data_IF_885676429616
#
_entry.id   IF_885676429616
#
_cell.length_a   1.000
_cell.length_b   1.000
_cell.length_c   1.000
_cell.angle_alpha   90.00
_cell.angle_beta   90.00
_cell.angle_gamma   90.00
#
_symmetry.space_group_name_H-M   'P 1'
#
loop_
_entity.id
_entity.type
_entity.pdbx_description
1 polymer ?
#
# COMPACT_ATOMS: atom_id res chain seq x y z
N UNK A 1 -21.03 27.70 20.77
CA UNK A 1 -21.67 27.03 20.27
C UNK A 1 -21.78 25.58 19.93
N UNK A 2 -21.45 24.79 20.67
CA UNK A 2 -21.23 23.31 20.46
C UNK A 2 -22.06 22.64 19.05
N UNK A 3 -21.73 23.00 17.87
CA UNK A 3 -22.03 21.89 16.87
C UNK A 3 -22.50 20.65 17.22
N UNK A 4 -24.15 20.44 17.59
CA UNK A 4 -24.22 18.78 17.89
C UNK A 4 -23.84 18.34 16.30
N UNK A 5 -23.20 16.99 16.55
CA UNK A 5 -22.36 16.56 15.82
C UNK A 5 -23.79 15.68 15.67
N UNK A 6 -24.31 15.67 14.59
CA UNK A 6 -25.57 15.02 13.95
C UNK A 6 -24.84 13.20 13.75
N UNK A 7 -25.48 12.42 14.91
CA UNK A 7 -24.53 11.02 14.49
C UNK A 7 -25.31 10.60 12.49
N UNK A 8 -23.90 10.43 11.61
CA UNK A 8 -24.03 9.84 10.55
C UNK A 8 -24.91 8.60 10.33
N UNK A 9 -25.89 8.57 9.52
CA UNK A 9 -26.38 7.34 9.56
C UNK A 9 -25.46 6.53 8.31
N UNK A 10 -25.03 5.70 8.33
CA UNK A 10 -24.53 4.58 7.63
C UNK A 10 -24.78 3.55 7.25
N UNK A 11 -26.65 3.67 7.51
CA UNK A 11 -27.60 2.29 7.84
C UNK A 11 -27.74 1.52 6.57
N UNK A 12 -27.66 2.70 5.15
CA UNK A 12 -28.11 1.91 3.74
C UNK A 12 -26.73 1.23 3.59
N UNK A 13 -25.55 1.82 3.91
CA UNK A 13 -24.38 1.17 3.81
C UNK A 13 -24.07 -0.13 4.15
N UNK A 14 -24.66 -0.23 5.55
CA UNK A 14 -24.77 -1.25 6.10
C UNK A 14 -25.67 -2.69 5.53
N UNK A 15 -27.28 -2.20 5.07
CA UNK A 15 -27.73 -2.70 4.85
C UNK A 15 -27.71 -3.31 3.49
N UNK A 16 -26.93 -3.08 2.42
CA UNK A 16 -26.12 -3.90 1.37
C UNK A 16 -25.21 -4.46 1.91
N UNK A 17 -24.38 -4.25 2.82
CA UNK A 17 -22.98 -5.28 3.59
C UNK A 17 -23.90 -5.98 3.40
N UNK A 18 -24.48 -6.70 4.55
CA UNK A 18 -25.54 -7.77 5.21
C UNK A 18 -26.35 -8.61 3.85
N UNK A 19 -26.13 -7.70 2.62
CA UNK A 19 -26.74 -8.51 1.38
C UNK A 19 -25.67 -8.83 0.89
N UNK A 20 -24.38 -8.03 0.73
CA UNK A 20 -23.16 -8.87 -0.06
C UNK A 20 -22.68 -9.68 0.72
N UNK A 21 -22.45 -10.07 2.37
CA UNK A 21 -22.15 -11.33 2.76
C UNK A 21 -22.85 -12.51 2.59
N UNK A 22 -23.40 -12.82 1.81
CA UNK A 22 -24.13 -13.79 0.96
C UNK A 22 -23.84 -14.18 0.03
N UNK A 23 -23.17 -13.33 -0.92
CA UNK A 23 -22.44 -13.53 -2.11
C UNK A 23 -21.38 -13.03 -2.23
N UNK A 24 -20.69 -12.46 -1.33
CA UNK A 24 -19.28 -11.96 -1.43
C UNK A 24 -18.46 -12.62 -0.30
N UNK A 25 -18.10 -14.01 -0.53
CA UNK A 25 -17.05 -14.30 1.01
C UNK A 25 -16.11 -12.96 1.41
N UNK A 26 -16.80 -12.68 3.07
CA UNK A 26 -15.76 -11.90 3.97
C UNK A 26 -16.85 -10.05 3.14
N UNK A 27 -17.73 -10.32 2.30
CA UNK A 27 -18.43 -8.97 2.23
C UNK A 27 -17.70 -8.21 1.54
N UNK A 28 -15.87 -8.27 1.54
CA UNK A 28 -15.34 -7.05 0.62
C UNK A 28 -14.92 -8.25 -0.41
N UNK A 29 -14.02 -7.39 -1.24
CA UNK A 29 -13.26 -8.58 -2.03
C UNK A 29 -11.62 -7.80 -1.94
N UNK A 30 -11.33 -6.98 -1.33
CA UNK A 30 -10.33 -6.86 -0.18
C UNK A 30 -10.30 -6.68 1.26
N UNK A 31 -9.53 -7.57 1.77
CA UNK A 31 -9.27 -7.29 3.28
C UNK A 31 -9.17 -5.35 3.83
N UNK A 32 -8.37 -5.11 3.34
CA UNK A 32 -8.66 -3.48 3.95
C UNK A 32 -9.63 -2.86 3.72
N UNK A 33 -10.38 -3.20 3.00
CA UNK A 33 -11.85 -2.89 2.71
C UNK A 33 -13.35 -3.40 3.61
N UNK A 34 -12.96 -4.26 4.64
CA UNK A 34 -13.47 -5.10 5.30
C UNK A 34 -13.96 -3.78 6.35
N UNK A 35 -15.40 -3.63 6.98
CA UNK A 35 -15.54 -2.69 7.93
C UNK A 35 -15.30 -3.10 9.21
N UNK A 36 -14.86 -4.24 9.45
CA UNK A 36 -14.17 -5.01 11.24
C UNK A 36 -12.90 -3.94 11.14
N UNK A 37 -11.73 -3.80 10.15
CA UNK A 37 -11.03 -3.33 10.13
C UNK A 37 -10.62 -1.84 10.51
N UNK A 38 -11.92 -1.09 10.60
CA UNK A 38 -11.93 0.39 11.31
C UNK A 38 -13.14 0.34 12.57
N UNK A 39 -14.24 1.61 12.51
CA UNK A 39 -15.20 1.25 13.84
C UNK A 39 -16.17 0.81 12.55
N UNK A 40 -16.68 -0.46 13.29
CA UNK A 40 -17.58 -1.30 12.48
C UNK A 40 -19.03 -0.76 13.16
N UNK A 41 -19.70 -0.33 12.35
CA UNK A 41 -20.98 0.53 13.08
C UNK A 41 -21.30 1.60 12.40
N UNK A 42 -20.09 2.52 12.09
CA UNK A 42 -19.57 4.00 11.92
C UNK A 42 -18.87 4.17 10.77
N UNK A 43 -18.00 3.25 10.37
CA UNK A 43 -17.30 3.40 9.13
C UNK A 43 -18.23 2.93 7.87
N UNK A 44 -18.48 3.34 7.23
CA UNK A 44 -19.34 2.73 5.75
C UNK A 44 -18.15 2.22 4.79
N UNK A 45 -18.80 0.95 4.90
CA UNK A 45 -18.46 -0.14 4.12
C UNK A 45 -18.64 0.01 2.61
N UNK A 46 -19.22 0.77 2.11
CA UNK A 46 -19.42 1.17 0.77
C UNK A 46 -19.56 2.74 0.43
N UNK A 47 -18.40 3.10 -1.18
CA UNK A 47 -18.27 4.56 -1.11
C UNK A 47 -19.22 4.15 -2.52
N UNK A 48 -19.73 5.63 -2.91
CA UNK A 48 -21.00 5.62 -3.71
C UNK A 48 -19.99 6.64 -5.10
N UNK A 49 -19.36 7.46 -4.63
CA UNK A 49 -18.23 8.55 -5.48
C UNK A 49 -17.28 8.93 -4.91
N UNK A 50 -16.20 9.54 -5.93
CA UNK A 50 -15.34 9.97 -5.08
C UNK A 50 -14.62 11.27 -5.61
N UNK A 51 -14.45 12.62 -5.41
CA UNK A 51 -13.69 13.42 -6.00
C UNK A 51 -12.77 13.93 -5.94
N UNK A 52 -11.57 14.14 -5.98
CA UNK A 52 -10.29 14.29 -5.50
C UNK A 52 -9.78 13.96 -3.90
N UNK A 53 -10.08 14.71 -3.37
CA UNK A 53 -8.94 14.05 -1.28
C UNK A 53 -10.77 13.41 -0.89
N UNK A 54 -11.78 13.22 -1.58
CA UNK A 54 -13.15 13.04 -0.92
C UNK A 54 -13.74 11.85 -1.58
N UNK A 55 -14.56 11.37 -0.62
CA UNK A 55 -15.77 10.52 -1.06
C UNK A 55 -17.13 10.54 -0.51
N UNK A 56 -18.07 10.27 -0.94
CA UNK A 56 -19.27 9.51 -0.73
C UNK A 56 -19.82 8.71 -0.51
N UNK A 57 -20.41 8.19 0.49
CA UNK A 57 -20.67 7.22 1.31
C UNK A 57 -22.35 7.03 0.59
N UNK A 58 -23.00 5.52 0.84
CA UNK A 58 -24.26 5.27 0.08
C UNK A 58 -25.75 6.63 0.58
N UNK A 59 -25.03 6.72 1.80
CA UNK A 59 -25.96 7.58 2.52
C UNK A 59 -25.76 8.99 2.31
N UNK A 60 -24.82 9.30 1.21
CA UNK A 60 -24.63 10.91 1.44
C UNK A 60 -23.57 11.52 2.57
N UNK A 61 -23.42 10.80 3.50
CA UNK A 61 -22.06 11.55 3.82
C UNK A 61 -21.22 11.59 3.34
N UNK A 62 -19.95 12.63 3.50
CA UNK A 62 -19.07 13.12 2.59
C UNK A 62 -17.43 13.04 4.03
N UNK A 63 -16.67 12.50 3.23
CA UNK A 63 -15.24 11.96 4.14
C UNK A 63 -14.30 12.63 3.71
N UNK A 64 -13.13 13.67 3.96
CA UNK A 64 -11.89 13.67 3.93
C UNK A 64 -11.35 11.95 3.93
N UNK A 65 -10.52 11.30 2.54
CA UNK A 65 -9.59 10.31 2.72
C UNK A 65 -8.71 10.41 2.70
N UNK A 66 -7.83 10.46 3.95
CA UNK A 66 -6.53 10.06 4.06
C UNK A 66 -5.61 8.50 3.85
N UNK A 67 -6.64 7.94 3.26
CA UNK A 67 -5.63 6.88 2.82
C UNK A 67 -6.12 6.40 1.30
N UNK A 68 -6.66 7.02 0.71
CA UNK A 68 -6.36 7.21 -0.83
C UNK A 68 -6.37 5.86 -1.70
N UNK A 69 -7.49 5.20 -1.49
CA UNK A 69 -7.52 3.65 -1.83
C UNK A 69 -5.84 3.04 -1.71
N UNK A 70 -5.63 3.09 -0.30
CA UNK A 70 -4.56 2.19 0.03
C UNK A 70 -3.05 3.07 -0.93
N UNK A 71 -3.30 4.32 -1.27
CA UNK A 71 -2.26 4.99 -1.71
C UNK A 71 -2.22 5.16 -3.51
N UNK A 72 -3.12 4.55 -3.79
CA UNK A 72 -3.49 4.17 -5.37
C UNK A 72 -3.60 5.76 -6.22
N UNK A 73 -4.73 6.40 -5.80
CA UNK A 73 -5.40 7.59 -5.92
C UNK A 73 -4.08 8.74 -5.18
N UNK A 74 -3.25 8.82 -6.35
CA UNK A 74 -1.89 9.62 -5.92
C UNK A 74 -2.49 11.34 -6.33
N UNK A 75 -3.20 11.29 -7.33
CA UNK A 75 -3.47 13.20 -8.18
C UNK A 75 -5.25 12.58 -7.13
N UNK A 76 -5.37 11.94 -7.19
CA UNK A 76 -6.92 12.36 -6.28
C UNK A 76 -7.95 11.57 -6.82
N UNK A 77 -9.71 11.15 -6.36
CA UNK A 77 -10.10 10.64 -7.30
C UNK A 77 -10.70 11.21 -8.44
N UNK A 78 -11.08 10.18 -9.12
CA UNK A 78 -11.58 10.82 -10.44
C UNK A 78 -10.93 11.98 -11.04
N UNK A 79 -9.68 12.28 -11.43
CA UNK A 79 -8.99 13.12 -11.85
C UNK A 79 -8.99 13.57 -13.17
N UNK A 80 -9.47 15.17 -13.66
CA UNK A 80 -10.17 14.99 -14.77
C UNK A 80 -9.09 14.57 -16.05
N UNK A 81 -7.61 14.87 -15.83
CA UNK A 81 -7.11 14.96 -16.88
C UNK A 81 -6.60 13.22 -17.29
N UNK A 82 -6.98 12.45 -16.08
CA UNK A 82 -5.87 10.79 -15.88
C UNK A 82 -7.79 10.40 -16.58
N UNK A 83 -8.51 10.87 -16.25
CA UNK A 83 -10.06 10.30 -17.21
C UNK A 83 -10.62 10.60 -18.54
N UNK A 84 -10.12 11.87 -18.86
CA UNK A 84 -10.41 12.18 -20.32
C UNK A 84 -9.30 11.11 -20.98
N UNK A 85 -7.72 11.17 -20.80
CA UNK A 85 -7.34 10.16 -21.41
C UNK A 85 -7.72 9.00 -21.46
N UNK A 86 -8.03 8.26 -20.33
CA UNK A 86 -9.27 7.22 -20.29
C UNK A 86 -10.31 6.70 -21.23
N UNK A 87 -11.52 8.43 -21.11
CA UNK A 87 -12.17 8.25 -21.98
C UNK A 87 -12.12 7.79 -23.35
N UNK A 88 -10.54 8.50 -23.75
CA UNK A 88 -10.46 8.91 -24.91
C UNK A 88 -9.79 7.65 -25.44
N UNK A 89 -9.00 6.92 -24.74
CA UNK A 89 -8.86 5.63 -24.93
C UNK A 89 -10.02 4.35 -25.23
N UNK A 90 -11.04 4.65 -24.61
CA UNK A 90 -12.02 3.21 -24.32
C UNK A 90 -12.84 3.68 -25.79
N UNK A 91 -12.67 4.88 -26.51
CA UNK A 91 -14.11 5.46 -27.49
C UNK A 91 -13.08 4.55 -28.88
N UNK A 92 -11.59 4.93 -28.73
CA UNK A 92 -10.96 3.64 -29.61
C UNK A 92 -10.34 2.39 -29.37
N UNK A 93 -11.27 1.63 -28.62
CA UNK A 93 -11.11 0.24 -27.65
C UNK A 93 -9.99 0.14 -26.31
N UNK A 94 -10.44 -1.38 -25.98
CA UNK A 94 -9.51 -1.60 -24.73
C UNK A 94 -8.99 -2.34 -24.51
N UNK A 95 -9.12 -3.33 -25.71
CA UNK A 95 -8.01 -4.68 -25.80
C UNK A 95 -8.06 -5.19 -27.26
N UNK A 96 -6.97 -5.16 -27.73
CA UNK A 96 -7.33 -6.05 -29.00
C UNK A 96 -6.55 -7.36 -28.92
N UNK A 97 -6.22 -7.94 -30.50
CA UNK A 97 -5.88 -9.13 -31.20
C UNK A 97 -4.64 -9.12 -31.14
N UNK A 98 -3.61 -7.33 -31.50
CA UNK A 98 -2.05 -7.37 -31.70
C UNK A 98 -2.19 -5.96 -30.38
N UNK A 99 -0.64 -6.14 -30.83
CA UNK A 99 -0.01 -4.95 -29.72
C UNK A 99 -0.60 -3.59 -29.71
N UNK A 100 -0.85 -2.48 -28.94
CA UNK A 100 -0.99 -1.30 -29.03
C UNK A 100 0.13 -0.74 -28.77
N UNK A 101 0.15 0.53 -29.49
CA UNK A 101 1.80 1.57 -29.61
C UNK A 101 2.16 2.00 -28.37
N UNK A 102 0.89 2.30 -27.06
CA UNK A 102 0.87 2.73 -26.06
C UNK A 102 1.72 1.93 -24.99
N UNK A 103 1.66 0.46 -25.12
CA UNK A 103 2.75 -0.61 -24.39
C UNK A 103 4.23 0.26 -25.00
N UNK A 104 4.61 0.51 -26.14
CA UNK A 104 5.65 1.13 -26.56
C UNK A 104 5.85 2.08 -25.46
N UNK A 105 5.05 3.44 -26.01
CA UNK A 105 5.01 4.66 -25.32
C UNK A 105 5.48 4.59 -23.65
N UNK A 106 4.65 3.86 -23.24
CA UNK A 106 4.39 3.74 -21.62
C UNK A 106 6.31 3.25 -21.31
N UNK A 107 6.69 2.32 -21.97
CA UNK A 107 7.58 1.05 -21.99
C UNK A 107 9.18 2.65 -22.06
N UNK A 108 8.77 3.25 -22.68
CA UNK A 108 9.92 4.51 -23.54
C UNK A 108 9.87 5.17 -21.97
N UNK A 109 8.52 5.81 -21.60
CA UNK A 109 8.59 6.15 -19.96
C UNK A 109 9.24 6.01 -19.58
N UNK A 110 9.18 5.00 -18.87
CA UNK A 110 9.05 4.24 -17.76
C UNK A 110 10.80 3.86 -17.73
N UNK A 111 11.22 3.76 -18.65
CA UNK A 111 12.99 3.24 -18.74
C UNK A 111 13.46 4.55 -18.79
N UNK A 112 12.81 5.47 -19.19
CA UNK A 112 13.70 7.00 -19.56
C UNK A 112 13.52 7.22 -17.46
N UNK A 113 13.05 7.20 -16.77
CA UNK A 113 12.54 7.90 -15.30
C UNK A 113 13.15 7.34 -14.52
N UNK A 114 12.46 5.63 -14.48
CA UNK A 114 12.90 4.51 -13.46
C UNK A 114 14.94 4.35 -13.62
N UNK A 115 15.52 4.21 -12.72
CA UNK A 115 17.07 4.08 -12.65
C UNK A 115 17.62 2.87 -13.08
N UNK A 116 16.99 1.74 -12.48
CA UNK A 116 17.10 0.34 -13.00
C UNK A 116 15.77 -0.29 -13.98
N UNK A 117 15.92 0.36 -14.73
CA UNK A 117 14.47 0.41 -16.01
C UNK A 117 15.10 -0.16 -17.28
N UNK A 118 15.78 -1.01 -18.02
CA UNK A 118 16.26 -1.48 -19.48
C UNK A 118 14.92 -1.91 -20.47
N UNK A 119 14.28 -2.62 -19.35
CA UNK A 119 13.11 -3.43 -20.20
C UNK A 119 12.01 -3.34 -19.04
N UNK A 120 10.57 -3.48 -19.86
CA UNK A 120 9.39 -3.53 -19.20
C UNK A 120 8.58 -4.58 -19.29
N UNK A 121 7.92 -5.37 -18.11
CA UNK A 121 6.93 -5.99 -18.57
C UNK A 121 5.61 -5.91 -17.88
N UNK A 122 4.41 -5.68 -18.30
CA UNK A 122 3.15 -5.41 -17.78
C UNK A 122 2.11 -6.36 -17.39
N UNK A 123 1.61 -5.58 -15.86
CA UNK A 123 0.18 -6.56 -15.85
C UNK A 123 -0.65 -5.48 -14.74
N UNK A 124 -1.54 -6.11 -14.01
CA UNK A 124 -2.68 -5.55 -13.56
C UNK A 124 -2.86 -5.32 -12.15
N UNK A 125 -2.10 -5.67 -11.20
CA UNK A 125 -1.84 -5.43 -9.62
C UNK A 125 -0.22 -6.04 -9.39
N UNK A 126 -0.21 -5.48 -7.98
CA UNK A 126 1.25 -5.28 -7.75
C UNK A 126 1.28 -6.75 -7.01
N UNK A 127 0.97 -7.51 -6.39
CA UNK A 127 1.25 -8.37 -6.43
C UNK A 127 1.14 -9.80 -7.76
N UNK A 128 0.54 -9.47 -8.64
CA UNK A 128 1.24 -10.31 -10.07
C UNK A 128 2.49 -9.91 -9.96
N UNK A 129 2.44 -8.05 -10.25
CA UNK A 129 4.23 -7.81 -10.27
C UNK A 129 5.00 -8.64 -9.82
N UNK A 130 4.98 -9.01 -8.75
CA UNK A 130 6.07 -9.38 -7.68
C UNK A 130 6.46 -10.64 -7.90
N UNK A 131 4.84 -11.41 -8.56
CA UNK A 131 5.27 -12.79 -8.58
C UNK A 131 5.77 -13.37 -10.19
N UNK A 132 5.58 -12.19 -10.95
CA UNK A 132 6.21 -12.31 -12.58
C UNK A 132 7.70 -11.40 -11.83
N UNK A 133 8.16 -10.99 -11.23
CA UNK A 133 9.41 -10.74 -10.95
C UNK A 133 10.26 -11.72 -10.10
N UNK A 134 9.38 -12.43 -9.19
CA UNK A 134 10.16 -13.44 -8.53
C UNK A 134 10.50 -14.77 -9.85
N UNK A 135 9.63 -14.90 -10.15
CA UNK A 135 9.46 -15.74 -11.69
C UNK A 135 10.55 -15.46 -12.43
N UNK A 136 10.83 -14.32 -12.58
CA UNK A 136 12.54 -14.01 -13.97
C UNK A 136 13.11 -14.25 -12.96
N UNK A 137 12.99 -13.79 -11.75
CA UNK A 137 14.76 -13.85 -10.95
C UNK A 137 15.10 -15.67 -11.55
N UNK A 138 13.49 -16.57 -10.70
CA UNK A 138 14.05 -17.94 -10.72
C UNK A 138 14.48 -18.92 -12.33
N UNK A 139 13.68 -17.91 -13.26
CA UNK A 139 14.40 -17.96 -14.44
C UNK A 139 15.75 -18.05 -14.65
N UNK A 140 16.16 -16.70 -14.13
CA UNK A 140 17.85 -16.14 -14.97
C UNK A 140 18.28 -17.05 -13.91
N UNK A 141 18.09 -17.37 -12.77
CA UNK A 141 19.30 -17.54 -11.50
C UNK A 141 19.46 -19.12 -11.89
N UNK A 142 18.15 -20.13 -12.05
CA UNK A 142 17.93 -21.63 -12.02
C UNK A 142 17.93 -21.62 -10.26
N UNK A 143 17.59 -21.20 -9.56
CA UNK A 143 17.28 -21.15 -8.35
C UNK A 143 16.12 -21.02 -7.80
N UNK A 144 15.91 -21.69 -6.60
CA UNK A 144 14.53 -21.63 -6.62
C UNK A 144 14.01 -20.73 -4.97
N UNK A 145 15.14 -20.71 -4.22
CA UNK A 145 14.61 -19.58 -2.65
C UNK A 145 14.45 -18.38 -2.79
N UNK A 146 13.65 -17.48 -2.72
CA UNK A 146 13.29 -16.20 -2.34
C UNK A 146 13.41 -15.80 -0.80
N UNK A 147 14.49 -14.81 -0.93
CA UNK A 147 14.50 -14.62 0.65
C UNK A 147 13.85 -13.34 0.43
N UNK A 148 13.07 -12.58 1.57
CA UNK A 148 11.72 -11.47 1.50
C UNK A 148 11.76 -10.14 2.62
N UNK A 149 11.70 -9.67 2.55
CA UNK A 149 11.01 -8.88 3.89
C UNK A 149 10.05 -7.49 3.38
N UNK A 150 9.22 -7.90 4.38
CA UNK A 150 7.79 -6.72 3.45
C UNK A 150 6.72 -7.98 3.09
N UNK A 151 5.92 -6.46 2.36
CA UNK A 151 4.28 -7.74 2.58
C UNK A 151 4.56 -7.69 0.87
N UNK A 152 4.09 -8.81 0.17
CA UNK A 152 4.55 -9.00 -1.33
C UNK A 152 3.15 -9.56 -1.81
N UNK A 153 2.01 -9.75 -1.85
CA UNK A 153 0.83 -9.91 -2.03
C UNK A 153 0.14 -11.36 -1.60
N UNK A 154 -0.49 -12.07 -1.79
CA UNK A 154 -1.16 -13.05 -1.85
C UNK A 154 -0.60 -14.33 -2.66
N UNK A 155 0.00 -14.55 -3.40
CA UNK A 155 0.39 -15.55 -4.26
C UNK A 155 0.98 -16.23 -3.42
N UNK A 156 0.26 -17.90 -3.91
CA UNK A 156 1.49 -19.08 -3.20
C UNK A 156 2.95 -18.83 -2.95
N UNK A 157 3.33 -18.42 -3.93
CA UNK A 157 5.18 -18.37 -3.37
C UNK A 157 5.28 -17.37 -1.98
N UNK A 158 4.68 -16.20 -1.63
CA UNK A 158 4.96 -15.68 -0.54
C UNK A 158 4.37 -16.10 0.94
N UNK A 159 2.73 -16.62 0.72
CA UNK A 159 2.17 -17.45 1.05
C UNK A 159 2.77 -18.99 1.78
N UNK A 160 3.69 -19.32 0.97
CA UNK A 160 4.37 -20.45 1.17
C UNK A 160 5.48 -20.24 2.45
N UNK A 161 5.61 -19.09 2.91
CA UNK A 161 6.57 -19.08 4.20
C UNK A 161 5.85 -19.36 5.39
N UNK A 162 4.45 -19.47 5.80
CA UNK A 162 3.73 -19.54 6.66
C UNK A 162 3.41 -21.41 6.73
N UNK A 163 3.87 -21.70 5.30
CA UNK A 163 3.92 -23.76 5.62
C UNK A 163 4.48 -24.20 7.04
N UNK A 164 5.80 -23.83 7.25
CA UNK A 164 6.81 -24.33 8.38
C UNK A 164 6.09 -23.79 9.64
N UNK A 165 5.43 -22.74 9.80
CA UNK A 165 5.07 -22.04 11.17
C UNK A 165 4.03 -20.89 10.68
N UNK A 166 2.93 -21.40 11.34
CA UNK A 166 1.98 -20.37 11.29
C UNK A 166 2.26 -18.80 11.43
N UNK A 167 3.31 -18.45 11.97
CA UNK A 167 3.61 -16.86 12.04
C UNK A 167 4.67 -15.95 11.72
N UNK A 168 4.95 -16.86 10.77
CA UNK A 168 6.42 -16.56 9.43
C UNK A 168 5.86 -14.98 9.10
N UNK A 169 4.67 -14.80 8.83
CA UNK A 169 4.20 -13.67 8.04
C UNK A 169 3.57 -12.92 9.08
N UNK A 170 3.22 -12.91 10.25
CA UNK A 170 2.70 -11.51 11.47
C UNK A 170 3.29 -10.80 11.55
N UNK A 171 4.98 -10.61 11.12
CA UNK A 171 5.36 -9.03 11.43
C UNK A 171 5.70 -8.44 9.93
N UNK A 172 5.30 -9.18 9.15
CA UNK A 172 5.54 -8.98 7.42
C UNK A 172 3.93 -8.39 7.13
N UNK A 173 2.84 -9.02 6.97
CA UNK A 173 1.56 -8.19 6.44
C UNK A 173 0.54 -8.11 7.48
N UNK A 174 0.09 -9.34 8.22
CA UNK A 174 -0.85 -9.13 8.96
C UNK A 174 -0.96 -11.04 10.25
N UNK A 175 -1.36 -10.63 11.32
CA UNK A 175 -1.29 -11.84 12.07
C UNK A 175 -2.29 -12.64 11.81
N UNK A 176 -1.93 -14.00 11.54
CA UNK A 176 -3.05 -14.98 11.69
C UNK A 176 -3.59 -15.50 10.57
N UNK A 177 -2.40 -14.76 9.33
CA UNK A 177 -2.60 -15.10 7.82
C UNK A 177 -3.10 -16.94 8.01
N UNK A 178 -3.42 -18.21 7.58
CA UNK A 178 -3.35 -19.46 7.22
C UNK A 178 -2.77 -19.59 5.67
N UNK A 179 -1.88 -20.60 5.71
CA UNK A 179 -1.22 -20.85 4.36
C UNK A 179 -2.64 -21.93 3.48
N UNK A 180 -3.96 -22.00 3.82
CA UNK A 180 -5.18 -22.70 3.43
C UNK A 180 -4.94 -22.75 1.96
N UNK A 181 -4.97 -23.66 1.27
CA UNK A 181 -4.55 -24.18 -0.02
C UNK A 181 -3.41 -23.72 -0.64
N UNK A 182 -2.49 -23.30 -0.18
CA UNK A 182 -0.93 -23.58 -0.82
C UNK A 182 -0.51 -24.60 -0.77
N UNK A 183 0.01 -25.20 -2.13
CA UNK A 183 0.57 -26.54 -2.29
C UNK A 183 2.18 -26.64 -0.94
N UNK A 184 1.91 -27.48 0.20
CA UNK A 184 3.00 -27.92 0.81
C UNK A 184 4.33 -28.32 0.45
N UNK A 185 4.19 -28.83 -1.27
CA UNK A 185 5.57 -29.01 -1.87
C UNK A 185 6.43 -27.51 -2.03
N UNK A 186 5.64 -26.57 -1.58
CA UNK A 186 6.25 -24.93 -1.56
C UNK A 186 7.13 -24.38 -0.55
N UNK A 187 7.02 -25.48 0.55
CA UNK A 187 7.84 -25.36 1.95
C UNK A 187 9.01 -24.89 2.05
N UNK A 188 9.60 -23.76 2.75
CA UNK A 188 11.35 -23.52 2.50
C UNK A 188 11.60 -22.28 0.98
N UNK A 189 10.60 -22.66 0.51
CA UNK A 189 11.19 -21.46 -0.77
C UNK A 189 10.83 -20.33 -0.80
N UNK A 190 10.09 -19.62 0.17
CA UNK A 190 10.22 -18.15 0.85
C UNK A 190 10.55 -18.22 2.24
N UNK A 191 11.64 -17.36 2.67
CA UNK A 191 12.30 -17.31 3.72
C UNK A 191 12.28 -15.31 4.35
N UNK A 192 12.11 -15.43 5.40
CA UNK A 192 11.72 -14.40 5.55
C UNK A 192 13.52 -13.98 6.34
N UNK A 193 13.75 -12.18 6.28
CA UNK A 193 14.21 -11.37 6.65
C UNK A 193 14.23 -10.41 7.21
N UNK A 194 14.84 -9.96 8.73
CA UNK A 194 14.16 -8.63 9.20
C UNK A 194 14.88 -7.43 8.42
N UNK A 195 13.94 -6.84 8.37
CA UNK A 195 14.11 -5.28 8.00
C UNK A 195 15.06 -4.55 9.68
N UNK A 196 16.30 -3.67 8.24
CA UNK A 196 17.17 -3.07 9.65
C UNK A 196 18.19 -4.08 10.04
N UNK A 197 18.21 -5.51 9.46
CA UNK A 197 19.24 -6.11 10.10
C UNK A 197 19.98 -7.62 9.26
N UNK A 198 21.13 -6.87 8.68
CA UNK A 198 21.70 -7.25 7.53
C UNK A 198 22.64 -8.70 8.35
N UNK A 199 22.70 -9.22 9.25
CA UNK A 199 23.11 -10.06 9.87
C UNK A 199 22.03 -10.90 10.11
N UNK A 200 20.78 -10.92 9.70
CA UNK A 200 19.42 -12.09 9.52
C UNK A 200 19.35 -12.27 8.45
N UNK A 201 19.93 -11.10 7.05
CA UNK A 201 20.25 -11.69 5.49
C UNK A 201 20.91 -12.50 5.27
N UNK A 202 22.38 -12.21 6.53
CA UNK A 202 24.14 -13.13 5.92
C UNK A 202 23.58 -14.68 6.29
N UNK A 203 22.71 -14.86 7.48
CA UNK A 203 22.57 -15.82 8.20
C UNK A 203 21.52 -16.82 7.12
N UNK A 204 20.88 -16.26 6.49
CA UNK A 204 19.91 -16.89 5.35
C UNK A 204 20.28 -17.30 4.08
N UNK A 205 21.46 -16.06 3.97
CA UNK A 205 22.52 -16.59 2.46
C UNK A 205 23.42 -17.63 3.04
N UNK A 206 23.73 -17.79 3.67
CA UNK A 206 25.00 -18.80 4.17
C UNK A 206 24.25 -20.17 4.49
N UNK A 207 22.93 -19.99 4.89
CA UNK A 207 22.21 -21.64 5.41
C UNK A 207 21.78 -22.29 3.98
N UNK A 208 21.32 -21.20 3.30
CA UNK A 208 20.85 -21.38 2.04
C UNK A 208 22.06 -21.31 0.20
N UNK A 209 22.84 -21.73 0.64
CA UNK A 209 23.99 -20.81 -0.16
C UNK A 209 24.08 -21.59 -1.53
N UNK A 210 23.94 -21.32 -2.90
CA UNK A 210 23.80 -20.95 -4.11
C UNK A 210 22.18 -21.73 -4.49
N UNK A 211 21.55 -21.43 -3.42
CA UNK A 211 19.89 -22.05 -3.76
C UNK A 211 18.83 -20.45 -4.15
N UNK A 212 19.72 -19.57 -3.48
CA UNK A 212 18.50 -18.37 -3.48
C UNK A 212 18.32 -17.63 -4.85
N UNK A 213 17.30 -17.63 -5.05
CA UNK A 213 17.14 -16.73 -6.62
C UNK A 213 17.18 -15.40 -6.75
N UNK A 214 16.09 -15.22 -5.38
CA UNK A 214 15.93 -13.21 -5.33
C UNK A 214 16.14 -13.30 -3.84
N UNK A 215 16.46 -11.57 -3.59
CA UNK A 215 16.25 -10.80 -2.52
C UNK A 215 15.08 -9.86 -3.06
N UNK A 216 13.66 -9.99 -2.34
CA UNK A 216 12.96 -9.10 -2.40
C UNK A 216 12.78 -8.11 -1.02
N UNK A 217 12.41 -6.74 -1.16
CA UNK A 217 12.20 -6.10 -0.19
C UNK A 217 11.41 -4.72 -0.41
N UNK A 218 10.06 -4.31 0.57
CA UNK A 218 9.99 -2.83 0.19
C UNK A 218 11.10 -2.04 1.10
N UNK A 219 12.02 -1.18 0.29
CA UNK A 219 12.95 -0.40 0.41
C UNK A 219 12.18 0.70 1.58
N UNK A 220 11.14 0.79 1.39
CA UNK A 220 10.73 1.56 2.93
C UNK A 220 9.27 1.31 3.49
N UNK A 221 8.81 0.95 4.55
CA UNK A 221 7.59 0.39 5.22
C UNK A 221 6.91 1.36 5.87
N UNK A 222 6.17 2.69 5.31
CA UNK A 222 5.41 3.06 6.01
C UNK A 222 5.65 4.20 7.20
N UNK A 223 5.91 3.38 8.44
CA UNK A 223 6.81 4.08 9.35
C UNK A 223 8.31 3.66 9.57
N UNK A 224 8.70 2.78 9.09
CA UNK A 224 10.15 2.81 8.93
C UNK A 224 10.86 2.78 8.09
N UNK A 225 11.72 3.57 8.10
CA UNK A 225 12.84 3.62 7.05
C UNK A 225 14.31 3.03 6.97
N UNK A 226 14.58 2.74 5.67
CA UNK A 226 16.10 1.93 5.74
C UNK A 226 17.50 2.73 6.57
N UNK A 227 17.71 1.96 7.78
CA UNK A 227 19.23 2.45 8.55
C UNK A 227 20.06 2.87 7.29
N UNK A 228 20.89 4.04 7.77
CA UNK A 228 22.11 4.21 7.14
C UNK A 228 22.87 2.86 6.39
N UNK A 229 23.60 2.37 5.37
CA UNK A 229 24.27 1.33 4.70
C UNK A 229 23.17 0.09 4.73
N UNK A 230 21.91 0.43 5.63
CA UNK A 230 21.10 -1.31 5.03
C UNK A 230 20.91 -1.81 4.01
N UNK A 231 20.18 -0.56 2.69
CA UNK A 231 20.05 -1.06 1.18
C UNK A 231 21.21 -1.50 0.63
N UNK A 232 22.14 -0.66 0.74
CA UNK A 232 23.48 -0.76 0.29
C UNK A 232 24.29 -1.95 0.65
N UNK A 233 23.84 -2.54 2.02
CA UNK A 233 24.29 -3.83 2.28
C UNK A 233 23.63 -4.80 1.89
N UNK A 234 22.19 -4.91 1.56
CA UNK A 234 21.35 -5.75 0.69
C UNK A 234 22.04 -5.68 -0.91
N UNK A 235 22.04 -4.73 -1.09
CA UNK A 235 22.83 -5.05 -2.64
C UNK A 235 23.87 -5.45 -2.66
N UNK A 236 24.67 -5.23 -1.70
CA UNK A 236 25.98 -6.10 -1.81
C UNK A 236 25.78 -7.56 -1.89
N UNK A 237 25.27 -7.81 -1.14
CA UNK A 237 24.77 -9.19 -0.16
C UNK A 237 24.77 -9.93 -1.65
N UNK A 238 23.14 -9.47 -1.71
CA UNK A 238 22.31 -9.95 -3.42
C UNK A 238 23.46 -10.27 -4.40
N UNK A 239 25.02 -9.05 -4.59
CA UNK A 239 26.09 -9.03 -5.93
C UNK A 239 26.58 -10.05 -5.58
N UNK A 240 26.87 -10.19 -4.47
CA UNK A 240 27.76 -11.58 -3.62
C UNK A 240 27.51 -13.11 -3.88
N UNK A 241 26.22 -13.27 -3.83
CA UNK A 241 25.85 -14.50 -3.71
C UNK A 241 25.21 -14.68 -5.22
N UNK A 242 25.05 -14.02 -5.78
CA UNK A 242 24.31 -14.14 -7.27
C UNK A 242 23.15 -14.31 -7.36
N UNK A 243 22.05 -13.42 -6.06
CA UNK A 243 20.93 -13.44 -6.48
C UNK A 243 20.16 -11.95 -7.21
N UNK A 244 18.54 -12.09 -7.62
CA UNK A 244 18.28 -11.14 -8.30
C UNK A 244 17.66 -9.95 -7.27
N UNK A 245 18.37 -8.75 -6.76
CA UNK A 245 17.82 -8.14 -6.18
C UNK A 245 16.27 -7.47 -6.70
N UNK A 246 15.35 -7.50 -5.83
CA UNK A 246 13.91 -6.79 -6.42
C UNK A 246 13.38 -5.42 -5.14
N UNK A 247 13.14 -5.07 -6.14
CA UNK A 247 12.60 -3.75 -4.96
C UNK A 247 11.12 -3.77 -5.35
N UNK A 248 10.33 -3.97 -4.22
CA UNK A 248 8.79 -3.80 -4.37
C UNK A 248 8.28 -2.14 -4.38
N UNK A 249 8.12 -1.42 -5.12
CA UNK A 249 7.78 -0.24 -5.28
C UNK A 249 6.55 0.15 -5.58
N UNK A 250 5.21 -1.43 -5.44
CA UNK A 250 3.94 -0.87 -5.88
C UNK A 250 3.75 0.00 -4.53
N UNK A 251 4.26 0.51 -3.55
CA UNK A 251 3.74 1.64 -2.63
C UNK A 251 4.48 3.03 -3.03
N UNK A 252 5.40 2.56 -2.89
CA UNK A 252 6.86 3.78 -2.99
C UNK A 252 6.87 4.28 -4.07
N UNK A 253 6.76 3.69 -5.30
CA UNK A 253 6.73 3.86 -6.94
C UNK A 253 6.03 4.80 -6.81
N UNK A 254 6.04 6.37 -8.24
CA UNK A 254 5.15 7.43 -7.86
C UNK A 254 4.50 8.01 -6.83
N UNK A 255 5.31 7.45 -5.84
CA UNK A 255 4.91 8.48 -4.81
C UNK A 255 6.05 9.13 -4.04
N UNK A 256 6.94 8.34 -3.77
CA UNK A 256 8.49 8.90 -3.18
C UNK A 256 8.71 9.74 -4.53
N UNK A 257 9.01 10.05 -5.67
CA UNK A 257 9.30 10.55 -6.59
C UNK A 257 9.22 9.79 -8.04
N UNK A 258 9.43 10.38 -9.20
CA UNK A 258 9.34 9.36 -10.67
C UNK A 258 10.25 8.37 -10.20
N UNK A 259 11.38 8.28 -10.07
CA UNK A 259 12.50 6.96 -9.85
C UNK A 259 11.87 6.37 -8.54
N UNK A 260 11.25 6.34 -8.13
CA UNK A 260 10.81 5.79 -6.88
C UNK A 260 11.80 5.78 -5.55
N UNK A 261 11.50 4.35 -4.85
CA UNK A 261 12.36 4.73 -3.67
C UNK A 261 14.23 4.72 -3.80
N UNK A 262 14.35 3.92 -5.33
CA UNK A 262 15.63 3.75 -5.69
C UNK A 262 16.11 4.86 -5.90
N UNK A 263 15.29 5.65 -6.54
CA UNK A 263 16.11 6.93 -6.72
C UNK A 263 16.44 8.25 -4.98
N UNK A 264 15.41 7.64 -4.75
CA UNK A 264 14.92 8.02 -3.07
C UNK A 264 16.39 8.11 -2.21
N UNK A 265 16.50 6.11 -2.08
CA UNK A 265 18.01 5.87 -1.08
C UNK A 265 18.87 5.75 -1.89
N UNK A 266 19.49 6.29 -3.45
CA UNK A 266 20.42 5.70 -3.84
C UNK A 266 20.86 4.79 -4.51
N UNK A 267 20.03 3.57 -3.94
CA UNK A 267 20.38 2.43 -4.18
C UNK A 267 19.79 1.58 -5.71
N UNK A 268 20.09 1.21 -6.52
CA UNK A 268 19.26 0.47 -7.91
C UNK A 268 19.76 -1.38 -7.76
N UNK A 269 17.92 -1.68 -7.87
CA UNK A 269 17.89 -3.11 -7.46
C UNK A 269 17.92 -3.47 -9.42
N UNK A 270 18.08 -4.92 -9.16
CA UNK A 270 18.19 -5.45 -10.90
C UNK A 270 16.76 -5.52 -11.27
N UNK A 271 15.73 -5.68 -10.61
CA UNK A 271 14.19 -5.46 -10.78
C UNK A 271 13.75 -4.90 -9.55
N UNK A 272 12.57 -3.86 -10.41
CA UNK A 272 11.55 -3.41 -9.60
C UNK A 272 10.24 -3.76 -10.19
N UNK A 273 9.03 -3.64 -9.22
CA UNK A 273 7.77 -4.16 -9.07
C UNK A 273 6.59 -2.61 -8.69
N UNK A 274 6.20 -2.51 -9.76
CA UNK A 274 5.27 -0.92 -9.79
C UNK A 274 3.46 -1.29 -9.71
N UNK A 275 3.03 -0.78 -8.92
CA UNK A 275 1.10 -0.69 -9.26
C UNK A 275 0.80 0.85 -8.45
N UNK A 276 -0.46 0.92 -8.18
CA UNK A 276 -1.33 1.63 -7.39
C UNK A 276 -0.84 3.05 -7.77
N UNK A 277 -0.14 4.08 -7.63
CA UNK A 277 -0.11 5.03 -7.86
C UNK A 277 0.24 5.23 -9.45
N UNK A 278 1.26 4.28 -10.19
CA UNK A 278 1.60 4.82 -11.39
C UNK A 278 0.62 4.46 -12.60
N UNK A 279 -0.71 4.99 -12.03
CA UNK A 279 -2.41 4.59 -12.56
C UNK A 279 -3.66 5.68 -12.10
N UNK A 280 -2.99 6.16 -10.68
CA UNK A 280 -4.11 7.02 -10.42
C UNK A 280 -5.19 6.22 -9.92
N UNK A 281 -5.11 4.72 -9.49
CA UNK A 281 -6.06 4.15 -9.25
C UNK A 281 -6.86 2.92 -10.31
N UNK A 282 -6.41 3.49 -11.65
CA UNK A 282 -6.94 1.94 -13.00
C UNK A 282 -6.13 0.38 -12.45
N UNK A 283 -6.48 -0.08 -13.02
CA UNK A 283 -5.76 -1.86 -12.44
C UNK A 283 -4.33 -1.45 -13.82
N UNK A 284 -3.31 -1.27 -13.30
CA UNK A 284 -2.16 -1.25 -13.89
C UNK A 284 -0.80 -1.60 -12.90
N UNK A 285 0.06 -2.66 -13.77
CA UNK A 285 1.12 -2.88 -12.49
C UNK A 285 2.10 -3.31 -14.02
N UNK A 286 3.38 -3.24 -13.51
CA UNK A 286 4.58 -3.36 -14.61
C UNK A 286 5.88 -3.88 -13.37
N UNK A 287 6.49 -4.57 -14.19
CA UNK A 287 7.67 -5.12 -13.78
C UNK A 287 9.05 -4.35 -14.68
N UNK A 288 9.99 -4.16 -14.42
CA UNK A 288 10.89 -3.08 -14.94
C UNK A 288 11.90 -3.61 -14.06
N UNK A 289 13.49 -3.79 -15.30
CA UNK A 289 14.81 -4.00 -14.28
C UNK A 289 15.85 -4.34 -15.59
N UNK A 290 16.55 -4.43 -15.33
CA UNK A 290 18.27 -4.95 -15.99
C UNK A 290 18.08 -5.91 -17.21
N UNK A 291 18.07 -5.33 -18.45
CA UNK A 291 18.05 -6.27 -19.46
C UNK A 291 18.83 -7.57 -19.73
N UNK A 292 19.88 -7.64 -18.66
CA UNK A 292 20.23 -9.30 -19.09
C UNK A 292 19.45 -10.28 -18.06
N UNK A 293 18.45 -9.47 -17.00
CA UNK A 293 17.62 -10.66 -16.21
C UNK A 293 16.38 -10.39 -16.78
N UNK A 294 15.85 -9.44 -17.02
CA UNK A 294 14.53 -9.19 -17.81
C UNK A 294 14.65 -10.61 -19.54
N UNK A 295 15.41 -10.45 -20.05
CA UNK A 295 15.52 -11.02 -21.48
C UNK A 295 15.23 -12.83 -21.28
N UNK A 296 15.60 -13.17 -20.27
CA UNK A 296 15.02 -14.39 -20.20
C UNK A 296 13.53 -14.83 -20.37
N UNK A 297 12.46 -13.89 -20.12
CA UNK A 297 10.86 -13.80 -20.13
C UNK A 297 10.36 -14.15 -21.68
N UNK A 298 11.19 -13.80 -22.63
CA UNK A 298 11.38 -14.38 -24.06
C UNK A 298 11.37 -15.55 -24.18
N UNK A 299 11.69 -16.40 -23.14
CA UNK A 299 11.87 -18.04 -23.02
C UNK A 299 10.98 -18.35 -22.20
N UNK A 300 10.18 -17.82 -21.43
CA UNK A 300 9.23 -18.09 -20.81
C UNK A 300 7.79 -17.97 -21.01
N UNK A 301 6.75 -18.95 -20.20
CA UNK A 301 5.41 -18.66 -20.25
C UNK A 301 5.20 -17.82 -19.39
N UNK A 302 4.83 -16.28 -19.85
CA UNK A 302 4.64 -15.01 -18.69
C UNK A 302 3.73 -13.89 -19.73
N UNK A 303 2.32 -14.47 -19.78
CA UNK A 303 1.41 -13.67 -20.47
C UNK A 303 -0.05 -13.70 -19.80
N UNK A 304 -0.82 -12.85 -20.30
CA UNK A 304 -2.48 -13.07 -19.54
C UNK A 304 -3.04 -11.77 -20.55
N UNK A 305 -4.19 -12.16 -21.00
CA UNK A 305 -4.75 -11.04 -22.23
C UNK A 305 -4.91 -10.26 -21.75
N UNK A 306 -5.47 -9.67 -20.54
CA UNK A 306 -5.43 -8.31 -19.94
C UNK A 306 -4.22 -7.19 -19.70
N UNK A 307 -3.23 -7.86 -19.96
CA UNK A 307 -1.50 -7.36 -19.40
C UNK A 307 -1.39 -5.79 -20.81
N UNK A 308 -1.91 -6.33 -21.62
CA UNK A 308 -1.54 -5.31 -22.56
C UNK A 308 -2.91 -4.48 -22.94
N UNK A 309 -3.84 -4.29 -21.55
CA UNK A 309 -5.35 -3.27 -22.21
C UNK A 309 -4.55 -2.11 -22.38
N UNK A 310 -5.25 -1.14 -22.79
CA UNK A 310 -4.65 0.13 -23.55
C UNK A 310 -5.61 1.32 -22.30
N UNK A 311 -6.72 0.65 -21.78
CA UNK A 311 -7.07 1.41 -20.52
C UNK A 311 -5.94 1.98 -19.26
N UNK A 312 -5.25 0.65 -19.13
CA UNK A 312 -4.52 1.26 -17.58
C UNK A 312 -2.90 1.78 -18.43
N UNK A 313 -2.57 1.42 -19.25
CA UNK A 313 -1.34 2.23 -20.24
C UNK A 313 -1.63 3.55 -20.27
N UNK A 314 -2.88 3.77 -20.51
CA UNK A 314 -3.03 5.44 -20.98
C UNK A 314 -2.93 6.58 -19.58
N UNK A 315 -4.54 5.59 -18.67
CA UNK A 315 -3.90 5.93 -17.45
C UNK A 315 -2.99 6.27 -16.96
N UNK A 316 -1.63 5.31 -16.80
CA UNK A 316 -0.07 5.31 -16.40
C UNK A 316 0.26 6.35 -17.06
N UNK A 317 0.44 6.38 -18.32
CA UNK A 317 0.90 7.96 -19.27
C UNK A 317 0.04 9.13 -18.85
N UNK A 318 -0.46 8.97 -18.11
CA UNK A 318 -1.72 10.47 -18.37
C UNK A 318 -1.16 10.95 -16.96
N UNK A 319 -1.36 9.91 -15.99
CA UNK A 319 -0.87 9.87 -14.34
C UNK A 319 0.38 10.26 -14.46
N UNK A 320 1.71 9.87 -15.19
CA UNK A 320 2.81 10.28 -14.63
C UNK A 320 3.33 11.63 -15.59
N UNK A 321 2.44 12.20 -16.70
CA UNK A 321 2.39 13.43 -17.50
C UNK A 321 1.97 14.17 -16.30
N UNK A 322 0.86 14.12 -15.61
CA UNK A 322 0.33 15.38 -14.48
C UNK A 322 1.15 15.55 -13.63
N UNK A 323 1.96 13.70 -12.79
CA UNK A 323 2.43 14.37 -11.66
C UNK A 323 3.57 15.17 -12.02
N UNK A 324 4.36 15.07 -12.84
CA UNK A 324 5.37 16.02 -13.34
C UNK A 324 4.84 17.14 -13.72
N UNK A 325 3.88 18.02 -14.81
CA UNK A 325 3.70 19.15 -14.99
C UNK A 325 2.91 19.86 -14.12
N UNK A 326 2.25 19.38 -12.58
CA UNK A 326 1.87 19.77 -11.65
C UNK A 326 2.92 20.23 -10.33
N UNK A 327 4.02 19.70 -10.37
CA UNK A 327 4.88 19.27 -9.52
C UNK A 327 4.36 18.71 -7.97
N UNK A 328 3.77 17.56 -8.60
CA UNK A 328 2.31 16.71 -7.48
C UNK A 328 3.54 16.14 -6.10
N UNK A 329 5.11 15.81 -6.53
CA UNK A 329 5.46 15.34 -5.67
C UNK A 329 6.06 16.40 -4.21
N UNK A 330 6.42 17.98 -4.89
CA UNK A 330 6.86 18.81 -3.73
C UNK A 330 5.27 18.77 -3.30
N UNK A 331 4.46 19.09 -3.71
CA UNK A 331 2.94 19.13 -3.20
C UNK A 331 2.55 18.51 -2.10
N UNK A 332 2.71 16.77 -2.51
CA UNK A 332 2.11 16.07 -1.50
C UNK A 332 3.32 16.05 -0.89
N UNK A 333 4.55 16.08 -0.49
CA UNK A 333 5.26 16.07 0.43
C UNK A 333 5.30 17.65 1.28
N UNK A 334 4.96 18.37 0.85
CA UNK A 334 4.57 19.72 1.67
C UNK A 334 3.74 19.81 2.83
N UNK A 335 2.39 18.87 1.93
CA UNK A 335 1.23 18.85 2.78
C UNK A 335 1.35 17.76 3.88
N UNK A 336 2.20 16.79 3.55
CA UNK A 336 1.98 15.79 4.57
C UNK A 336 3.29 16.32 5.47
N UNK A 337 4.44 16.76 5.44
CA UNK A 337 5.45 17.50 6.05
C UNK A 337 4.33 18.75 7.26
N UNK A 338 3.17 19.25 7.16
CA UNK A 338 2.72 19.86 7.55
C UNK A 338 1.98 19.15 8.41
N UNK A 339 1.13 18.06 8.01
CA UNK A 339 0.01 17.39 8.74
C UNK A 339 0.80 17.09 9.80
N UNK A 340 1.97 15.79 9.62
CA UNK A 340 3.31 15.44 10.83
C UNK A 340 3.13 16.73 11.85
N UNK A 341 3.89 17.98 11.10
CA UNK A 341 4.10 19.03 12.24
C UNK A 341 2.85 19.08 13.39
N UNK A 342 1.83 19.31 12.57
CA UNK A 342 0.37 19.77 13.22
C UNK A 342 0.04 18.64 14.44
N UNK A 343 -0.31 17.84 13.93
CA UNK A 343 -0.33 16.23 14.52
C UNK A 343 0.58 16.17 15.49
N UNK A 344 1.96 16.19 15.46
CA UNK A 344 2.84 15.91 16.92
C UNK A 344 2.86 16.87 17.18
N UNK A 345 2.40 18.16 16.93
CA UNK A 345 2.65 19.71 18.31
C UNK A 345 1.16 19.44 19.01
N UNK A 346 -0.13 19.03 18.06
CA UNK A 346 -1.35 18.73 19.00
C UNK A 346 -1.42 17.66 20.12
N UNK A 347 -0.65 16.25 19.72
CA UNK A 347 -0.43 15.36 20.39
C UNK A 347 0.37 15.48 21.90
N UNK A 348 1.37 16.67 21.36
CA UNK A 348 2.31 16.98 22.81
C UNK A 348 1.35 17.89 23.44
N UNK A 349 0.81 18.83 23.27
CA UNK A 349 -0.27 19.53 23.77
C UNK A 349 -1.36 18.32 24.27
N UNK A 350 -1.62 17.68 24.07
CA UNK A 350 -2.46 16.88 24.87
C UNK A 350 -1.95 15.86 25.74
N UNK A 351 -0.10 15.53 25.72
CA UNK A 351 0.14 15.17 26.17
C UNK A 351 -0.21 12.98 26.12
N UNK A 352 -0.24 12.82 24.57
CA UNK A 352 -0.60 11.67 24.24
C UNK A 352 0.65 11.08 23.82
N UNK A 353 0.81 9.93 24.07
CA UNK A 353 1.81 8.95 23.09
C UNK A 353 1.75 8.30 21.88
N UNK A 354 1.40 9.76 20.69
CA UNK A 354 1.14 9.77 19.71
C UNK A 354 2.62 10.34 18.83
N UNK A 355 2.40 9.58 17.47
CA UNK A 355 3.58 10.65 16.70
C UNK A 355 3.70 9.77 15.20
N UNK A 356 3.67 10.95 14.13
CA UNK A 356 3.68 10.81 12.81
C UNK A 356 5.19 10.08 12.83
N UNK A 357 5.37 8.78 11.87
CA UNK A 357 6.73 7.99 11.82
C UNK A 357 6.79 7.97 10.19
N UNK A 358 7.89 8.31 9.39
CA UNK A 358 7.94 8.08 7.84
C UNK A 358 8.33 9.33 7.18
N UNK A 359 8.64 8.89 5.56
CA UNK A 359 8.35 10.07 4.88
C UNK A 359 7.27 11.36 4.51
N UNK A 360 7.38 12.23 4.70
CA UNK A 360 6.11 13.18 4.26
C UNK A 360 5.04 12.64 3.18
N UNK A 361 6.14 11.95 2.11
CA UNK A 361 4.89 11.49 1.18
C UNK A 361 3.91 10.18 1.89
N UNK A 362 4.71 9.78 2.69
CA UNK A 362 3.70 8.73 3.11
C UNK A 362 4.27 8.02 4.73
N UNK A 363 3.51 8.05 5.62
CA UNK A 363 3.88 7.91 7.04
C UNK A 363 2.87 7.12 7.62
N UNK A 364 2.97 7.01 8.99
CA UNK A 364 2.13 6.01 9.70
C UNK A 364 2.07 7.15 11.19
N UNK A 365 1.26 7.19 12.06
CA UNK A 365 0.57 7.66 12.99
C UNK A 365 1.55 6.63 14.28
N UNK A 366 1.71 6.52 14.65
CA UNK A 366 2.98 5.46 15.90
C UNK A 366 2.79 5.63 17.37
N UNK A 367 2.31 4.46 18.42
CA UNK A 367 1.82 5.06 19.58
C UNK A 367 3.71 4.66 20.17
N UNK A 368 3.82 5.59 20.34
CA UNK A 368 5.17 5.66 21.51
C UNK A 368 5.11 4.68 22.44
N UNK A 369 4.36 4.85 23.20
CA UNK A 369 4.12 4.13 24.75
C UNK A 369 2.97 3.44 25.12
N UNK A 370 2.58 2.69 26.20
CA UNK A 370 1.44 2.04 26.30
C UNK A 370 1.88 0.42 26.19
N UNK A 371 1.41 -0.57 26.46
CA UNK A 371 0.82 -1.86 26.94
C UNK A 371 -0.20 -2.36 25.30
N UNK A 372 0.02 -3.65 24.98
CA UNK A 372 -0.71 -3.66 23.61
C UNK A 372 -2.54 -3.55 23.86
N UNK A 373 -3.13 -3.01 24.92
CA UNK A 373 -4.75 -2.77 25.27
C UNK A 373 -4.93 -1.55 25.16
N UNK A 374 -3.63 -0.51 25.66
CA UNK A 374 -3.90 0.91 25.64
C UNK A 374 -3.55 1.28 23.76
N UNK A 375 -2.51 0.71 23.29
CA UNK A 375 -1.91 0.74 21.66
C UNK A 375 -3.34 0.68 21.13
N UNK A 376 -3.72 -0.21 21.10
CA UNK A 376 -5.24 -0.70 20.24
C UNK A 376 -6.29 0.34 20.71
N UNK A 377 -6.68 0.17 21.98
CA UNK A 377 -7.71 1.58 22.20
C UNK A 377 -7.09 2.90 21.53
N UNK A 378 -5.95 2.51 21.48
CA UNK A 378 -5.58 4.26 21.17
C UNK A 378 -6.34 4.76 19.56
N UNK A 379 -6.16 3.50 18.79
CA UNK A 379 -5.97 3.48 17.33
C UNK A 379 -7.73 3.25 17.10
N UNK A 380 -8.04 2.77 17.98
CA UNK A 380 -9.65 2.23 17.48
C UNK A 380 -10.73 3.50 17.90
N UNK A 381 -10.14 4.15 19.06
CA UNK A 381 -10.90 5.01 19.70
C UNK A 381 -10.70 6.72 18.55
N UNK A 382 -9.37 6.55 18.34
CA UNK A 382 -8.87 7.53 16.61
C UNK A 382 -9.82 7.56 15.69
N UNK A 383 -9.70 6.57 15.44
CA UNK A 383 -10.31 5.93 13.74
C UNK A 383 -11.75 6.20 14.02
N UNK A 384 -12.53 5.57 15.29
CA UNK A 384 -13.91 6.00 15.34
C UNK A 384 -14.27 7.42 15.49
N UNK A 385 -13.61 8.12 15.90
CA UNK A 385 -13.74 9.48 16.26
C UNK A 385 -13.73 9.93 15.24
N UNK A 386 -12.97 10.20 14.68
CA UNK A 386 -12.38 10.84 13.50
C UNK A 386 -13.30 10.53 12.02
N UNK A 387 -13.77 9.12 12.06
CA UNK A 387 -14.71 8.83 11.02
C UNK A 387 -16.41 10.04 11.53
N UNK A 388 -16.48 9.61 12.66
CA UNK A 388 -17.79 10.63 13.10
C UNK A 388 -17.82 12.42 12.42
N UNK A 389 -16.27 12.90 12.27
CA UNK A 389 -16.29 13.77 12.11
C UNK A 389 -15.85 14.02 10.36
N UNK A 390 -15.80 12.84 9.84
CA UNK A 390 -15.88 13.35 7.81
C UNK A 390 -14.66 12.94 8.01
N UNK A 391 -13.60 12.18 8.88
CA UNK A 391 -12.28 12.22 8.43
C UNK A 391 -12.21 10.46 8.14
N UNK A 392 -11.78 9.84 7.16
CA UNK A 392 -11.80 8.45 6.89
C UNK A 392 -10.38 8.44 6.93
N UNK A 393 -9.70 7.52 7.90
CA UNK A 393 -8.60 7.80 8.24
C UNK A 393 -8.16 6.23 8.91
N UNK A 394 -6.89 5.72 8.92
CA UNK A 394 -6.01 4.55 9.90
C UNK A 394 -4.68 5.09 10.21
N UNK A 395 -3.92 4.67 10.98
CA UNK A 395 -2.84 4.61 11.35
C UNK A 395 -1.70 5.42 10.30
N UNK A 396 -2.23 4.31 9.11
CA UNK A 396 -1.55 4.95 7.96
C UNK A 396 -1.82 6.08 7.47
N UNK A 397 -1.17 6.42 6.78
CA UNK A 397 -1.59 8.08 6.28
C UNK A 397 -0.95 8.38 4.27
N UNK A 398 -1.53 8.63 3.76
CA UNK A 398 -1.25 8.45 2.51
C UNK A 398 -1.60 9.92 1.49
N UNK A 399 -0.80 10.90 1.70
CA UNK A 399 -1.08 12.00 1.32
C UNK A 399 -1.35 12.23 -0.59
N UNK A 400 -2.40 12.73 -0.82
CA UNK A 400 -2.36 12.96 -2.07
C UNK A 400 -2.15 14.04 -2.93
N UNK A 401 -2.03 14.41 -4.28
CA UNK A 401 -2.02 15.82 -5.08
C UNK A 401 -3.24 16.79 -4.82
N UNK A 402 -4.39 15.99 -4.22
CA UNK A 402 -6.00 16.71 -4.64
C UNK A 402 -6.14 16.98 -2.81
N UNK A 403 -4.90 16.88 -1.54
CA UNK A 403 -5.20 17.28 -0.78
C UNK A 403 -4.90 18.95 -0.69
N UNK A 404 -5.79 19.79 -0.13
CA UNK A 404 -5.77 20.92 0.26
C UNK A 404 -5.63 21.42 1.46
N UNK A 405 -5.26 22.92 1.40
CA UNK A 405 -5.00 23.26 3.34
C UNK A 405 -6.49 23.25 3.92
N UNK A 406 -7.69 23.35 3.03
CA UNK A 406 -9.10 23.28 3.54
C UNK A 406 -8.94 21.92 4.33
N UNK A 407 -8.37 20.88 3.24
CA UNK A 407 -8.50 19.74 4.16
C UNK A 407 -7.84 19.28 5.45
N UNK A 408 -6.77 19.96 5.64
CA UNK A 408 -5.64 19.86 6.49
C UNK A 408 -6.53 20.39 7.34
N UNK A 409 -7.10 21.84 7.71
CA UNK A 409 -8.03 22.59 8.37
C UNK A 409 -8.91 21.53 9.16
N UNK A 410 -9.59 21.08 8.31
CA UNK A 410 -10.74 20.71 8.76
C UNK A 410 -10.34 19.48 9.37
N UNK A 411 -9.44 18.63 9.29
CA UNK A 411 -8.55 17.45 10.09
C UNK A 411 -7.69 18.13 11.41
N UNK A 412 -7.55 19.03 11.19
CA UNK A 412 -7.09 19.84 12.48
C UNK A 412 -8.04 19.80 13.79
N UNK A 413 -9.33 20.87 13.22
CA UNK A 413 -10.28 21.09 13.71
C UNK A 413 -10.86 19.85 14.63
N UNK A 414 -10.94 18.88 13.55
CA UNK A 414 -11.47 17.56 14.46
C UNK A 414 -10.16 16.85 15.32
N UNK A 415 -9.19 17.03 15.45
CA UNK A 415 -8.10 16.33 16.40
C UNK A 415 -8.26 17.65 18.00
N UNK A 416 -8.71 19.08 17.02
CA UNK A 416 -8.70 19.95 18.83
C UNK A 416 -9.91 19.32 18.96
N UNK A 417 -11.10 18.42 19.18
CA UNK A 417 -12.14 18.09 19.57
C UNK A 417 -11.76 16.29 20.09
N UNK A 418 -11.06 15.83 19.39
CA UNK A 418 -10.66 14.45 19.96
C UNK A 418 -9.56 14.13 20.79
N UNK A 419 -8.26 14.62 20.35
CA UNK A 419 -7.70 14.74 21.31
C UNK A 419 -7.53 14.99 23.03
N UNK A 420 -8.15 15.87 23.66
CA UNK A 420 -8.93 16.14 24.84
C UNK A 420 -9.91 14.88 25.26
N UNK A 421 -10.67 14.37 24.10
CA UNK A 421 -11.24 13.32 24.44
C UNK A 421 -10.55 12.18 24.79
N UNK A 422 -9.44 11.54 23.77
CA UNK A 422 -8.90 10.31 24.01
C UNK A 422 -7.94 10.56 25.21
N UNK A 423 -7.42 11.94 25.62
CA UNK A 423 -6.54 11.91 26.78
C UNK A 423 -7.44 11.53 27.71
N UNK A 424 -8.78 12.03 28.26
CA UNK A 424 -9.33 11.26 29.14
C UNK A 424 -9.73 10.08 29.39
N UNK A 425 -9.97 8.81 27.64
CA UNK A 425 -10.35 7.55 27.87
C UNK A 425 -8.72 6.88 28.33
N UNK A 426 -7.65 7.16 27.69
CA UNK A 426 -6.35 6.99 28.09
C UNK A 426 -6.40 6.77 29.17
N UNK A 427 -6.20 8.34 30.24
CA UNK A 427 -6.60 8.44 31.63
C UNK A 427 -7.40 7.25 32.82
N UNK A 428 -8.17 7.43 32.26
CA UNK A 428 -9.39 6.26 32.75
C UNK A 428 -9.27 5.02 32.50
N UNK A 429 -8.85 4.08 31.81
CA UNK A 429 -8.27 3.32 30.92
C UNK A 429 -9.54 2.16 30.59
N UNK A 430 -10.80 2.97 30.78
CA UNK A 430 -12.17 2.27 30.10
C UNK A 430 -12.46 2.17 28.48
N UNK A 431 -11.83 1.80 27.90
CA UNK A 431 -11.81 1.74 26.68
C UNK A 431 -13.44 0.94 26.16
N UNK A 432 -13.86 -0.17 27.27
CA UNK A 432 -15.10 -0.48 26.72
C UNK A 432 -16.30 0.55 27.00
N UNK A 433 -16.07 1.19 27.42
CA UNK A 433 -17.66 2.28 27.62
C UNK A 433 -17.08 2.97 26.62
N UNK A 434 -15.67 3.28 26.26
CA UNK A 434 -16.06 4.55 24.82
C UNK A 434 -16.11 4.02 23.39
N UNK A 435 -15.46 2.53 23.27
CA UNK A 435 -15.35 2.37 21.61
C UNK A 435 -16.76 1.61 21.28
N UNK A 436 -17.33 1.97 20.61
CA UNK A 436 -18.59 0.98 20.09
C UNK A 436 -18.46 -0.17 19.43
N UNK A 437 -17.12 -0.07 18.63
CA UNK A 437 -17.05 -1.25 17.94
C UNK A 437 -15.10 -1.88 18.03
N UNK A 438 -15.03 -2.52 18.59
CA UNK A 438 -13.65 -2.73 18.44
C UNK A 438 -13.01 -3.37 17.00
N UNK A 439 -11.99 -3.27 16.55
CA UNK A 439 -11.22 -3.55 15.28
C UNK A 439 -11.22 -5.25 15.46
N UNK A 440 -11.73 -5.94 14.97
CA UNK A 440 -11.54 -7.54 14.71
C UNK A 440 -9.72 -7.92 13.89
N UNK A 441 -9.51 -8.82 14.53
CA UNK A 441 -8.18 -9.25 13.34
C UNK A 441 -8.52 -9.29 12.04
N UNK A 442 -8.11 -9.20 11.08
CA UNK A 442 -8.76 -9.71 9.60
C UNK A 442 -9.03 -10.89 9.77
N UNK A 443 -8.70 -12.17 10.37
CA UNK A 443 -8.73 -13.65 10.04
C UNK A 443 -10.09 -13.83 10.73
N UNK A 444 -10.32 -12.65 11.89
CA UNK A 444 -11.11 -13.29 13.21
C UNK A 444 -12.90 -13.62 12.28
N UNK A 445 -13.43 -14.91 12.39
CA UNK A 445 -14.49 -14.95 11.83
C UNK A 445 -15.21 -14.38 13.01
N UNK A 446 -15.91 -13.31 13.02
CA UNK A 446 -17.02 -12.63 13.71
C UNK A 446 -18.38 -13.98 13.33
N UNK A 447 -18.63 -15.21 14.17
CA UNK A 447 -20.03 -16.02 14.13
C UNK A 447 -20.75 -14.99 15.04
N UNK A 448 -21.33 -14.43 13.92
CA UNK A 448 -22.65 -14.06 14.03
C UNK A 448 -23.95 -14.97 14.09
#
# INVERSE_FOLDING_TARGET
MSQQITEQSVERSYALYRQALKLIPGGAQLISRRPELYALGLTPPYVSRGKGSRFWDLDANEYVDFMMCVGAAILGYADDAVDAAVIAQIRQGTAYSLSHPLEYELARELTAIIPCAEMVRYCKGGGEANTIAVRIARGYTGREKVLFCGYHGWHDWYLAANLDSDSVLDTHLLPGIKPRGVPHGLAGTALPFRYNDLASLEAQLERNQGQVAAIILEASRGASLPAPGFLEGVRALATAHGAVLIFDEVVTGFRLGLGGAQAQFGVTPDLATYAKAISNGYAMGAVVGRRAVMEVVGEMFVSSTYWSDAVGLAAALATIRELRQRDAFAQIAAFGARFQQCFDEMAEEHDLPLRCAGLPQQFAITVTAGDAVQKRGMKDYYVQEMTRRGVFTSFGVSPAYAHTSADLEHVIAAWREVFPLLRAVLRAGDWDTHIIARSSDAFTRQVG
#
